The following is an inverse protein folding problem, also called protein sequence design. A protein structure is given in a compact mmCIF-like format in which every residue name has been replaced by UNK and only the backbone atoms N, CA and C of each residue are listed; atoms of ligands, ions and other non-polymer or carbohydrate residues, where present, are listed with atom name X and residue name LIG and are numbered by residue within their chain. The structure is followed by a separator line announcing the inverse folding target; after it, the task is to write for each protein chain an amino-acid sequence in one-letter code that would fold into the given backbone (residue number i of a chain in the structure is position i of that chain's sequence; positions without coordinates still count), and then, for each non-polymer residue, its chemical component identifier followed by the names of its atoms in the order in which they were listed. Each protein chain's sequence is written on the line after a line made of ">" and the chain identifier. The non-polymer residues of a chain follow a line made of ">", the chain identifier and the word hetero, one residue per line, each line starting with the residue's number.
data_IF_409014928410
#
_entry.id   IF_409014928410
#
_cell.length_a   1.000
_cell.length_b   1.000
_cell.length_c   1.000
_cell.angle_alpha   90.00
_cell.angle_beta   90.00
_cell.angle_gamma   90.00
#
_symmetry.space_group_name_H-M   'P 1'
#
loop_
_entity.id
_entity.type
_entity.pdbx_description
1 polymer ?
#
# COMPACT_ATOMS: atom_id res chain seq x y z
N UNK A 1 -6.20 17.77 14.50
CA UNK A 1 -5.37 18.97 15.47
C UNK A 1 -4.46 19.62 14.69
N UNK A 2 -3.42 18.82 14.66
CA UNK A 2 -2.25 19.45 14.48
C UNK A 2 -2.73 20.67 12.96
N UNK A 3 -3.28 20.34 12.28
CA UNK A 3 -3.52 21.06 10.32
C UNK A 3 -4.57 21.90 11.09
N UNK A 4 -5.53 22.13 11.97
CA UNK A 4 -6.64 22.93 11.65
C UNK A 4 -7.71 22.64 11.11
N UNK A 5 -7.65 20.62 11.36
CA UNK A 5 -8.56 20.37 10.63
C UNK A 5 -8.54 20.18 9.11
N UNK A 6 -7.50 21.22 8.52
CA UNK A 6 -7.65 21.05 7.17
C UNK A 6 -6.92 19.67 7.03
N UNK A 7 -7.79 18.79 5.75
CA UNK A 7 -7.65 17.45 5.34
C UNK A 7 -6.68 17.22 3.73
N UNK A 8 -6.74 18.21 3.19
CA UNK A 8 -5.87 18.99 1.50
C UNK A 8 -5.13 18.93 1.40
N UNK A 9 -4.35 17.60 0.84
CA UNK A 9 -3.20 17.80 0.77
C UNK A 9 -2.06 18.69 0.31
N UNK A 10 -3.21 19.55 -0.16
CA UNK A 10 -2.23 21.02 -0.90
C UNK A 10 -1.61 21.78 0.07
N UNK A 11 -2.65 21.30 1.17
CA UNK A 11 -1.70 22.71 2.23
C UNK A 11 -0.99 21.50 3.12
N UNK A 12 -0.90 19.75 2.88
CA UNK A 12 -0.12 19.36 4.00
C UNK A 12 1.48 19.44 3.15
N UNK A 13 2.12 20.60 3.60
CA UNK A 13 3.63 20.35 2.95
C UNK A 13 4.79 20.26 4.15
N UNK A 14 5.83 19.74 3.77
CA UNK A 14 6.73 19.46 4.67
C UNK A 14 6.28 19.03 5.99
N UNK A 15 5.23 17.52 6.43
CA UNK A 15 5.42 16.87 7.39
C UNK A 15 6.42 16.51 7.73
N UNK A 16 7.42 15.62 7.19
CA UNK A 16 8.23 15.18 7.71
C UNK A 16 9.40 16.15 8.91
N UNK A 17 9.04 16.94 8.65
CA UNK A 17 9.81 18.10 9.40
C UNK A 17 9.26 18.47 10.66
N UNK A 18 7.61 18.58 10.54
CA UNK A 18 6.72 18.81 11.65
C UNK A 18 6.47 17.83 12.54
N UNK A 19 6.16 16.93 11.74
CA UNK A 19 5.50 15.47 12.08
C UNK A 19 6.73 14.16 11.63
N UNK A 20 7.96 14.03 12.37
CA UNK A 20 8.87 13.16 12.16
C UNK A 20 8.14 11.61 11.82
N UNK A 21 7.67 11.34 13.31
CA UNK A 21 6.98 10.20 13.40
C UNK A 21 6.00 9.28 12.76
N UNK A 22 4.90 10.86 11.97
CA UNK A 22 3.65 9.99 11.72
C UNK A 22 3.99 10.25 9.82
N UNK A 23 5.01 10.71 9.89
CA UNK A 23 5.66 11.15 8.42
C UNK A 23 6.12 8.96 8.08
N UNK A 24 7.48 9.11 8.94
CA UNK A 24 7.83 7.52 8.65
C UNK A 24 6.31 6.29 8.70
N UNK A 25 5.58 6.12 9.75
CA UNK A 25 5.01 5.04 9.90
C UNK A 25 3.67 5.53 8.46
N UNK A 26 3.51 6.31 7.80
CA UNK A 26 3.15 6.60 6.64
C UNK A 26 4.10 6.05 5.37
N UNK A 27 5.03 6.54 5.95
CA UNK A 27 6.35 5.45 4.61
C UNK A 27 6.12 4.20 4.44
N UNK A 28 6.02 3.47 5.65
CA UNK A 28 6.54 2.17 6.39
C UNK A 28 4.82 1.35 5.75
N UNK A 29 3.95 2.83 5.93
CA UNK A 29 2.55 1.22 5.68
C UNK A 29 2.24 1.85 4.04
N UNK A 30 2.63 2.66 3.54
CA UNK A 30 2.32 3.17 1.89
C UNK A 30 3.22 1.54 1.34
N UNK A 31 4.89 1.51 1.56
CA UNK A 31 5.57 0.21 1.28
C UNK A 31 5.26 -1.05 1.75
N UNK A 32 4.45 -1.30 2.69
CA UNK A 32 3.13 -2.42 3.08
C UNK A 32 2.64 -2.53 2.02
N UNK A 33 1.89 -1.35 2.12
CA UNK A 33 0.40 -1.62 0.75
C UNK A 33 1.05 -1.57 -0.36
N UNK A 34 2.01 -1.20 -0.84
CA UNK A 34 3.04 -1.86 -2.35
C UNK A 34 2.76 -3.11 -2.14
N UNK A 35 3.24 -3.73 -1.36
CA UNK A 35 3.93 -5.18 -1.49
C UNK A 35 5.29 -4.92 -0.99
N UNK A 36 6.12 -4.60 -0.78
CA UNK A 36 7.34 -4.47 -0.78
C UNK A 36 8.06 -5.89 -0.01
N UNK A 37 8.82 -6.00 -0.46
CA UNK A 37 9.31 -7.71 0.65
C UNK A 37 9.89 -7.18 1.59
N UNK A 38 9.43 -8.55 2.77
CA UNK A 38 9.50 -8.44 4.09
C UNK A 38 8.73 -7.72 5.02
N UNK A 39 7.84 -7.32 4.41
CA UNK A 39 6.38 -6.74 4.84
C UNK A 39 5.14 -7.27 5.17
N UNK A 40 4.53 -7.08 5.97
CA UNK A 40 3.28 -7.86 5.99
C UNK A 40 2.46 -7.88 5.00
N UNK A 41 2.38 -6.38 4.29
CA UNK A 41 1.61 -6.56 2.86
C UNK A 41 1.98 -7.75 1.90
N UNK A 42 3.55 -7.52 1.48
CA UNK A 42 4.00 -8.93 0.81
C UNK A 42 3.58 -10.33 1.28
N UNK A 43 3.50 -10.76 2.42
CA UNK A 43 2.77 -11.95 2.71
C UNK A 43 1.39 -12.16 2.83
N UNK A 44 0.58 -10.84 2.58
CA UNK A 44 -0.59 -11.58 2.50
C UNK A 44 -1.01 -11.13 0.79
N UNK A 45 -0.69 -9.97 0.15
CA UNK A 45 -0.80 -9.84 -1.40
C UNK A 45 -0.60 -11.40 -2.33
N UNK A 46 0.44 -11.32 -1.89
CA UNK A 46 1.81 -12.78 -2.67
C UNK A 46 0.95 -14.28 -2.36
N UNK A 47 0.60 -14.20 -1.06
CA UNK A 47 -0.34 -16.09 -1.20
C UNK A 47 -1.42 -15.81 -1.80
N UNK A 48 -2.22 -14.12 -1.73
CA UNK A 48 -3.54 -14.38 -2.46
C UNK A 48 -3.41 -14.33 -4.23
N UNK A 49 -2.50 -13.94 -4.37
CA UNK A 49 -2.13 -14.07 -5.97
C UNK A 49 -1.83 -15.66 -5.83
N UNK A 50 -0.82 -16.32 -5.62
CA UNK A 50 -0.73 -17.62 -5.93
C UNK A 50 -1.92 -18.62 -5.61
N UNK A 51 -2.86 -18.37 -5.07
CA UNK A 51 -3.72 -18.95 -4.75
C UNK A 51 -5.11 -18.63 -6.16
N UNK A 52 -5.22 -17.51 -6.06
CA UNK A 52 -5.57 -16.82 -7.56
C UNK A 52 -5.46 -17.87 -8.83
N UNK A 53 -4.08 -17.44 -9.16
CA UNK A 53 -3.25 -18.12 -9.89
C UNK A 53 -3.35 -19.71 -9.92
N UNK A 54 -3.53 -20.36 -9.01
CA UNK A 54 -3.35 -21.63 -9.05
C UNK A 54 -5.20 -22.33 -9.50
N UNK A 55 -5.93 -21.84 -9.51
CA UNK A 55 -7.23 -22.51 -9.58
C UNK A 55 -7.85 -21.72 -10.93
N UNK A 56 -8.26 -23.25 -11.36
CA UNK A 56 -8.38 -23.02 -12.56
C UNK A 56 -9.66 -22.30 -13.58
N UNK A 57 -10.58 -21.79 -12.51
CA UNK A 57 -11.22 -21.16 -12.84
C UNK A 57 -10.94 -19.55 -13.64
N UNK A 58 -9.97 -19.34 -12.63
CA UNK A 58 -8.99 -17.89 -13.39
C UNK A 58 -7.80 -17.80 -14.32
N UNK A 59 -8.23 -18.66 -15.24
CA UNK A 59 -7.36 -18.64 -16.85
C UNK A 59 -7.68 -16.90 -17.18
N UNK A 60 -8.84 -17.03 -17.29
CA UNK A 60 -9.37 -15.42 -17.80
C UNK A 60 -8.78 -14.50 -17.10
N UNK A 61 -9.05 -14.47 -15.92
CA UNK A 61 -8.98 -13.41 -14.83
C UNK A 61 -7.20 -12.71 -15.01
N UNK A 62 -6.06 -14.18 -15.34
CA UNK A 62 -4.98 -14.38 -15.25
C UNK A 62 -4.51 -13.79 -16.70
N UNK A 63 -5.50 -13.57 -17.68
CA UNK A 63 -4.85 -12.88 -18.71
C UNK A 63 -5.26 -11.32 -18.83
N UNK A 64 -6.10 -10.95 -17.93
CA UNK A 64 -6.80 -9.26 -18.17
C UNK A 64 -5.63 -8.81 -16.77
N UNK A 65 -5.19 -9.70 -16.00
CA UNK A 65 -3.92 -9.57 -14.58
C UNK A 65 -2.71 -8.62 -15.42
N UNK A 66 -2.28 -9.86 -16.00
CA UNK A 66 -0.79 -9.86 -17.04
C UNK A 66 -0.79 -8.96 -18.21
N UNK A 67 -1.97 -9.34 -19.16
CA UNK A 67 -1.95 -8.37 -20.36
C UNK A 67 -2.74 -6.82 -20.49
#
# INVERSE_FOLDING_TARGET
>A
HNLKDSQDIRFMGSIVNFMPLTSVCFNVSSLSLCGMPFLAGFYSKDLILEIVCSSWINFFIFFIFFF
#
